data_IF_975581133838
#
_entry.id   IF_975581133838
#
_cell.length_a   1.000
_cell.length_b   1.000
_cell.length_c   1.000
_cell.angle_alpha   90.00
_cell.angle_beta   90.00
_cell.angle_gamma   90.00
#
_symmetry.space_group_name_H-M   'P 1'
#
loop_
_entity.id
_entity.type
_entity.pdbx_description
1 polymer ?
#
# COMPACT_ATOMS: atom_id res chain seq x y z
N UNK A 1 19.23 -1.41 -16.03
CA UNK A 1 17.09 -1.50 -15.52
C UNK A 1 17.48 -3.22 -14.82
N UNK A 2 17.99 -4.27 -15.39
CA UNK A 2 17.86 -5.59 -15.05
C UNK A 2 18.37 -5.73 -13.78
N UNK A 3 19.77 -5.02 -13.43
CA UNK A 3 20.41 -5.31 -12.56
C UNK A 3 20.14 -4.82 -11.24
N UNK A 4 19.13 -3.90 -11.06
CA UNK A 4 18.76 -3.64 -9.89
C UNK A 4 17.41 -4.20 -9.41
N UNK A 5 16.58 -5.23 -10.68
CA UNK A 5 15.63 -5.85 -10.04
C UNK A 5 16.50 -7.39 -10.21
N UNK A 6 17.65 -7.68 -10.10
CA UNK A 6 18.19 -8.63 -9.63
C UNK A 6 18.94 -8.51 -8.21
N UNK A 7 19.19 -7.28 -8.04
CA UNK A 7 19.36 -6.94 -6.63
C UNK A 7 18.13 -6.66 -5.69
N UNK A 8 17.12 -6.57 -6.27
CA UNK A 8 16.04 -6.47 -5.49
C UNK A 8 15.24 -8.22 -5.43
N UNK A 9 15.83 -9.01 -6.11
CA UNK A 9 15.05 -10.35 -5.85
C UNK A 9 16.29 -10.93 -4.76
N UNK A 10 16.90 -10.61 -4.87
CA UNK A 10 18.57 -10.74 -4.38
C UNK A 10 18.08 -10.57 -2.73
N UNK A 11 17.82 -9.87 -2.55
CA UNK A 11 17.74 -9.00 -1.33
C UNK A 11 16.23 -10.00 -0.51
N UNK A 12 15.30 -9.83 -1.65
CA UNK A 12 13.88 -10.66 -0.71
C UNK A 12 14.02 -11.55 -0.76
N UNK A 13 15.43 -12.49 -1.29
CA UNK A 13 15.22 -14.43 -1.37
C UNK A 13 16.01 -14.48 0.24
N UNK A 14 16.68 -12.95 0.64
CA UNK A 14 17.65 -13.69 1.94
C UNK A 14 16.56 -13.11 3.11
N UNK A 15 15.71 -11.85 2.75
CA UNK A 15 14.59 -11.79 3.92
C UNK A 15 13.38 -12.83 4.57
N UNK A 16 12.92 -13.23 3.38
CA UNK A 16 12.52 -14.33 3.33
C UNK A 16 13.15 -15.82 4.43
N UNK A 17 14.08 -16.16 3.66
CA UNK A 17 14.89 -17.31 4.31
C UNK A 17 15.23 -16.64 5.92
N UNK A 18 15.20 -15.66 6.41
CA UNK A 18 15.59 -14.99 7.80
C UNK A 18 13.91 -15.30 8.48
N UNK A 19 13.08 -14.91 7.69
CA UNK A 19 11.90 -14.87 8.41
C UNK A 19 11.19 -16.43 8.65
N UNK A 20 12.22 -17.42 7.92
CA UNK A 20 11.39 -19.16 7.97
C UNK A 20 12.54 -19.25 9.52
N UNK A 21 13.25 -18.86 9.94
CA UNK A 21 14.32 -19.20 11.01
C UNK A 21 13.87 -18.44 12.42
N UNK A 22 13.01 -17.69 12.10
CA UNK A 22 12.16 -17.44 13.60
C UNK A 22 10.97 -17.58 13.79
N UNK A 23 10.43 -18.78 13.16
CA UNK A 23 9.01 -19.48 13.61
C UNK A 23 9.46 -20.72 13.98
N UNK A 24 10.61 -21.10 14.38
CA UNK A 24 10.72 -22.95 14.75
C UNK A 24 10.71 -22.90 16.13
N UNK A 25 10.60 -21.38 17.51
CA UNK A 25 10.39 -21.66 18.30
C UNK A 25 9.19 -22.03 18.88
N UNK A 26 9.12 -22.76 19.83
CA UNK A 26 7.91 -23.36 20.19
C UNK A 26 7.45 -22.55 21.36
N UNK A 27 6.44 -21.94 22.09
CA UNK A 27 6.24 -21.02 22.90
C UNK A 27 6.09 -21.56 24.34
N UNK A 28 6.71 -21.20 25.15
CA UNK A 28 6.87 -21.58 26.68
C UNK A 28 4.94 -21.39 27.06
N UNK A 29 4.38 -21.85 28.37
CA UNK A 29 3.13 -21.55 28.29
C UNK A 29 2.91 -20.80 29.60
N UNK A 30 2.44 -19.76 30.17
CA UNK A 30 2.65 -18.61 30.77
C UNK A 30 1.07 -18.94 31.79
N UNK A 31 0.57 -19.11 32.56
CA UNK A 31 -0.89 -19.02 33.44
C UNK A 31 -1.42 -18.23 33.27
N UNK A 32 -2.70 -17.49 33.20
CA UNK A 32 -3.27 -16.61 33.27
C UNK A 32 -3.70 -16.72 34.84
N UNK A 33 -3.90 -15.88 36.06
CA UNK A 33 -5.57 -15.19 35.94
C UNK A 33 -6.15 -13.75 35.89
N UNK A 34 -7.16 -13.76 36.05
CA UNK A 34 -8.21 -12.78 36.72
C UNK A 34 -8.42 -10.67 36.09
N UNK A 35 -9.25 -10.83 35.98
CA UNK A 35 -10.42 -9.58 35.94
C UNK A 35 -9.64 -8.39 36.58
N UNK A 36 -9.76 -7.14 35.84
CA UNK A 36 -10.51 -5.83 36.10
C UNK A 36 -10.75 -4.62 35.39
N UNK A 37 -11.91 -4.57 35.11
CA UNK A 37 -12.53 -3.66 33.66
C UNK A 37 -12.21 -2.13 34.47
N UNK A 38 -11.71 -1.03 33.30
CA UNK A 38 -11.39 0.10 33.17
C UNK A 38 -12.24 0.41 32.01
N UNK A 39 -12.89 1.32 31.75
CA UNK A 39 -13.36 2.32 30.54
C UNK A 39 -12.37 2.53 30.57
N UNK A 40 -11.40 2.87 29.31
CA UNK A 40 -10.30 4.78 29.14
C UNK A 40 -11.33 4.93 27.80
N UNK A 41 -12.08 5.92 27.69
CA UNK A 41 -12.00 6.49 26.65
C UNK A 41 -10.71 7.27 26.03
N UNK A 42 -10.25 7.42 24.91
CA UNK A 42 -9.08 7.85 24.68
C UNK A 42 -9.83 9.43 24.35
N UNK A 43 -9.46 10.83 24.75
CA UNK A 43 -9.48 11.80 24.65
C UNK A 43 -8.01 11.98 23.22
N UNK A 44 -8.70 13.09 22.40
CA UNK A 44 -7.15 13.14 21.45
C UNK A 44 -6.30 13.82 22.42
N UNK A 45 -4.54 13.07 21.98
CA UNK A 45 -3.67 13.32 22.31
C UNK A 45 -3.57 15.27 21.23
N UNK A 46 -3.29 16.11 21.63
CA UNK A 46 -3.63 17.65 20.88
C UNK A 46 -1.90 17.74 20.69
N UNK A 47 -1.68 17.81 19.37
CA UNK A 47 -0.51 18.42 18.45
C UNK A 47 0.50 19.05 19.44
N UNK A 48 1.54 19.04 19.56
CA UNK A 48 2.80 19.68 20.35
C UNK A 48 3.75 19.38 20.40
N UNK A 49 4.60 18.85 19.44
CA UNK A 49 6.13 18.49 19.20
C UNK A 49 7.08 18.80 18.43
N UNK A 50 8.15 20.06 19.20
CA UNK A 50 9.17 20.40 18.70
C UNK A 50 9.52 20.15 16.91
N UNK A 51 9.38 21.26 15.87
CA UNK A 51 10.02 21.29 14.94
C UNK A 51 11.32 21.25 14.70
N UNK A 52 12.01 20.22 14.84
CA UNK A 52 13.56 19.45 14.74
C UNK A 52 14.00 18.82 13.31
N UNK A 53 14.86 17.50 13.15
CA UNK A 53 15.05 17.66 11.80
C UNK A 53 14.24 16.52 11.22
N UNK A 54 12.63 16.73 11.48
CA UNK A 54 11.94 16.13 10.93
C UNK A 54 11.23 16.46 9.26
N UNK A 55 11.82 17.30 8.65
CA UNK A 55 11.17 17.19 7.16
C UNK A 55 11.22 15.67 5.92
N UNK A 56 11.98 15.07 6.25
CA UNK A 56 12.48 14.08 5.42
C UNK A 56 11.26 12.91 6.20
N UNK A 57 10.83 12.67 7.61
CA UNK A 57 9.99 11.68 8.32
C UNK A 57 8.65 11.92 7.78
N UNK A 58 8.38 13.80 7.91
CA UNK A 58 6.86 14.21 7.53
C UNK A 58 7.13 13.74 5.94
N UNK A 59 7.74 14.49 5.24
CA UNK A 59 7.92 14.46 3.41
C UNK A 59 7.19 12.39 3.24
N UNK A 60 8.12 11.49 4.07
CA UNK A 60 7.55 9.83 3.68
C UNK A 60 5.93 9.23 4.66
N UNK A 61 5.61 10.34 5.46
CA UNK A 61 4.36 10.19 6.23
C UNK A 61 3.17 10.92 5.10
N UNK A 62 3.36 12.04 4.62
CA UNK A 62 2.72 12.59 3.36
C UNK A 62 2.43 11.71 2.57
N UNK A 63 3.23 11.38 1.37
CA UNK A 63 3.14 10.51 0.58
C UNK A 63 2.36 9.32 1.20
N UNK A 64 2.80 8.49 2.30
CA UNK A 64 1.88 7.79 2.74
C UNK A 64 0.64 7.52 2.68
N UNK A 65 0.28 9.14 3.33
CA UNK A 65 -1.12 9.12 3.20
C UNK A 65 -1.69 9.19 1.82
N UNK A 66 -1.34 10.42 1.26
CA UNK A 66 -1.27 10.59 -0.17
C UNK A 66 -1.71 8.97 -1.14
N UNK A 67 -1.04 7.80 -1.01
CA UNK A 67 -1.19 6.82 -1.63
C UNK A 67 -2.10 5.77 -0.68
N UNK A 68 -2.49 5.49 -0.01
CA UNK A 68 -3.43 5.76 0.99
C UNK A 68 -4.59 6.19 0.76
N UNK A 69 -4.74 7.64 0.73
CA UNK A 69 -6.51 8.05 0.08
C UNK A 69 -6.62 7.88 -0.97
N UNK A 70 -5.52 7.67 -2.12
CA UNK A 70 -5.76 7.09 -3.68
C UNK A 70 -6.42 5.59 -3.76
N UNK A 71 -5.76 4.35 -3.07
CA UNK A 71 -6.00 3.10 -2.40
C UNK A 71 -7.60 3.44 -2.10
N UNK A 72 -8.31 4.03 -1.05
CA UNK A 72 -9.31 4.46 -0.74
C UNK A 72 -10.01 5.29 -2.20
N UNK A 73 -10.08 5.94 -2.24
CA UNK A 73 -10.93 6.57 -3.67
C UNK A 73 -11.48 5.46 -4.45
N UNK A 74 -10.14 5.13 -4.73
CA UNK A 74 -10.12 4.01 -5.75
C UNK A 74 -11.39 3.05 -5.70
N UNK A 75 -11.19 2.45 -4.31
CA UNK A 75 -12.01 1.46 -3.57
C UNK A 75 -13.68 1.75 -3.82
N UNK A 76 -14.07 3.29 -3.36
CA UNK A 76 -15.03 3.91 -3.35
C UNK A 76 -15.44 4.03 -4.83
N UNK A 77 -15.04 4.46 -5.43
CA UNK A 77 -15.66 4.87 -6.87
C UNK A 77 -15.76 3.18 -7.46
N UNK A 78 -15.17 2.31 -7.37
CA UNK A 78 -15.21 0.49 -7.77
C UNK A 78 -16.66 0.24 -6.52
N UNK A 79 -16.75 0.31 -5.92
CA UNK A 79 -17.54 -0.14 -5.00
C UNK A 79 -19.35 0.89 -5.56
N UNK A 80 -19.21 1.94 -5.63
CA UNK A 80 -19.86 2.93 -6.55
C UNK A 80 -20.44 2.12 -8.16
N UNK A 81 -19.62 2.14 -9.05
CA UNK A 81 -19.19 1.31 -10.24
C UNK A 81 -20.29 -0.09 -9.89
N UNK A 82 -20.19 -1.08 -9.18
CA UNK A 82 -20.75 -2.23 -8.51
C UNK A 82 -21.74 -2.34 -8.22
N UNK A 83 -22.27 -1.14 -7.91
CA UNK A 83 -23.31 -0.84 -7.40
C UNK A 83 -24.37 -0.13 -8.15
N UNK A 84 -23.72 0.16 -9.15
CA UNK A 84 -24.89 0.79 -10.51
C UNK A 84 -24.73 -0.21 -12.02
N UNK A 85 -23.58 -0.84 -12.26
CA UNK A 85 -23.24 -1.05 -13.50
C UNK A 85 -22.96 -3.43 -13.09
N UNK A 86 -22.88 -3.60 -11.92
CA UNK A 86 -22.67 -4.32 -11.60
C UNK A 86 -20.98 -4.87 -11.99
N UNK A 87 -20.75 -6.67 -12.08
CA UNK A 87 -19.30 -6.87 -12.48
C UNK A 87 -18.24 -6.10 -13.59
N UNK A 88 -19.36 -5.66 -14.93
CA UNK A 88 -18.54 -4.98 -15.82
C UNK A 88 -17.93 -3.25 -15.55
N UNK A 89 -18.25 -2.93 -14.55
CA UNK A 89 -17.59 -1.95 -13.97
C UNK A 89 -16.18 -2.56 -13.49
N UNK A 90 -15.64 -3.20 -12.41
CA UNK A 90 -14.81 -4.52 -12.09
C UNK A 90 -13.78 -4.60 -13.55
N UNK A 91 -14.50 -5.25 -14.38
CA UNK A 91 -14.03 -5.95 -15.40
C UNK A 91 -13.44 -4.31 -16.45
N UNK A 92 -14.38 -3.41 -16.35
CA UNK A 92 -13.17 -2.08 -17.16
C UNK A 92 -12.08 -1.65 -16.25
N UNK A 93 -12.56 -1.52 -15.07
CA UNK A 93 -11.31 -0.92 -14.43
C UNK A 93 -9.55 -1.96 -14.30
N UNK A 94 -9.97 -2.80 -14.20
CA UNK A 94 -9.15 -4.07 -14.88
C UNK A 94 -8.50 -4.10 -16.68
N UNK A 95 -9.42 -3.68 -16.89
CA UNK A 95 -8.83 -3.39 -18.38
C UNK A 95 -7.70 -2.12 -18.52
N UNK A 96 -7.63 -1.34 -17.75
CA UNK A 96 -7.31 0.31 -17.88
C UNK A 96 -6.37 0.15 -17.74
N UNK A 97 -4.90 0.83 -18.06
CA UNK A 97 -3.48 1.01 -17.55
C UNK A 97 -3.99 1.52 -16.36
N UNK A 98 -2.80 0.79 -15.17
CA UNK A 98 -3.06 0.91 -13.77
C UNK A 98 -1.39 2.50 -13.98
N UNK A 99 -0.63 2.59 -15.01
CA UNK A 99 0.46 3.13 -15.09
C UNK A 99 -0.39 4.88 -15.40
N UNK A 100 -0.77 5.06 -16.46
CA UNK A 100 -1.91 6.00 -16.69
C UNK A 100 -2.39 6.39 -15.17
N UNK A 101 -2.88 5.71 -14.15
CA UNK A 101 -3.75 6.28 -13.02
C UNK A 101 -3.01 6.61 -11.83
N UNK A 102 -1.35 6.20 -11.63
CA UNK A 102 -0.73 5.92 -10.66
C UNK A 102 0.00 7.35 -11.09
N UNK A 103 0.67 7.69 -12.49
CA UNK A 103 1.62 8.74 -12.32
C UNK A 103 1.06 9.95 -12.16
N UNK A 104 -0.19 10.41 -12.02
CA UNK A 104 -0.40 12.22 -12.25
C UNK A 104 -0.60 11.77 -10.49
N UNK A 105 -1.23 11.12 -9.97
CA UNK A 105 -0.95 10.75 -8.09
C UNK A 105 0.65 10.84 -8.14
N UNK A 106 1.57 10.30 -8.45
CA UNK A 106 3.34 10.34 -7.92
C UNK A 106 3.56 12.03 -8.68
N UNK A 107 3.39 11.89 -10.21
CA UNK A 107 3.79 13.24 -10.10
C UNK A 107 3.42 14.41 -9.43
N UNK A 108 2.34 14.46 -8.72
CA UNK A 108 1.81 15.43 -7.87
C UNK A 108 2.64 15.86 -6.88
N UNK A 109 2.76 14.53 -5.88
CA UNK A 109 3.59 14.40 -4.84
C UNK A 109 5.32 14.56 -4.88
N UNK A 110 5.36 14.26 -5.78
CA UNK A 110 6.89 14.16 -6.11
C UNK A 110 7.60 15.62 -7.14
N UNK A 111 6.79 16.45 -7.61
CA UNK A 111 7.36 17.29 -7.84
C UNK A 111 8.07 18.05 -7.48
N UNK A 112 8.23 18.38 -6.57
CA UNK A 112 9.12 19.01 -5.29
C UNK A 112 10.75 18.29 -5.29
N UNK A 113 10.57 17.42 -5.39
CA UNK A 113 12.02 16.49 -5.49
C UNK A 113 12.46 15.69 -6.54
N UNK A 114 11.44 15.17 -6.60
CA UNK A 114 12.16 14.65 -8.76
C UNK A 114 12.04 15.55 -9.81
N UNK A 115 13.21 15.55 -10.87
CA UNK A 115 13.50 16.64 -11.48
C UNK A 115 13.41 16.20 -12.64
N UNK A 116 13.35 14.01 -12.94
CA UNK A 116 13.35 14.15 -13.80
C UNK A 116 11.74 13.17 -14.03
N UNK A 117 11.48 12.99 -15.29
CA UNK A 117 10.55 12.57 -15.61
C UNK A 117 10.31 10.86 -15.64
N UNK A 118 11.68 10.52 -16.02
CA UNK A 118 12.14 8.76 -15.40
C UNK A 118 12.13 8.71 -14.05
N UNK A 119 12.24 9.08 -13.37
CA UNK A 119 12.50 9.06 -11.85
C UNK A 119 11.11 8.72 -10.97
N UNK A 120 9.86 9.60 -11.60
CA UNK A 120 8.39 9.51 -11.51
C UNK A 120 8.02 7.90 -11.82
N UNK A 121 8.30 8.17 -13.10
CA UNK A 121 8.21 6.52 -13.81
C UNK A 121 8.47 5.21 -13.49
N UNK A 122 9.85 5.56 -12.31
CA UNK A 122 10.15 4.53 -11.60
C UNK A 122 9.54 4.11 -10.21
N UNK A 123 9.51 5.39 -9.87
CA UNK A 123 8.31 5.52 -8.32
C UNK A 123 6.72 4.74 -8.77
N UNK A 124 6.36 5.13 -10.08
CA UNK A 124 5.06 4.30 -10.54
C UNK A 124 5.42 2.75 -10.63
N UNK A 125 6.31 2.36 -11.21
CA UNK A 125 6.70 1.04 -11.28
C UNK A 125 6.88 0.19 -10.12
N UNK A 126 7.31 1.12 -8.94
CA UNK A 126 6.83 0.64 -7.53
C UNK A 126 5.74 -0.03 -7.08
N UNK A 127 4.82 1.44 -7.37
CA UNK A 127 3.75 1.68 -6.80
C UNK A 127 2.62 0.42 -7.64
N UNK A 128 2.92 0.52 -8.73
CA UNK A 128 2.38 -0.72 -9.54
C UNK A 128 2.62 -2.07 -9.22
N UNK A 129 4.08 -2.67 -9.04
CA UNK A 129 4.27 -3.98 -8.82
C UNK A 129 3.66 -4.42 -7.26
N UNK A 130 3.51 -3.58 -6.41
CA UNK A 130 3.82 -3.73 -4.96
C UNK A 130 1.95 -3.62 -4.52
N UNK A 131 1.74 -2.35 -4.65
CA UNK A 131 -0.24 -2.52 -4.88
C UNK A 131 -0.56 -3.31 -5.74
N UNK A 132 -0.51 -2.45 -6.90
CA UNK A 132 -1.83 -2.09 -7.78
C UNK A 132 -2.01 -4.13 -8.49
N UNK A 133 -0.64 -4.28 -8.66
CA UNK A 133 -0.33 -6.01 -9.47
C UNK A 133 -1.43 -7.06 -8.47
N UNK A 134 -0.90 -6.74 -7.07
CA UNK A 134 -1.74 -8.01 -6.27
C UNK A 134 -3.23 -7.69 -6.14
N UNK A 135 -3.70 -6.30 -5.91
CA UNK A 135 -4.88 -6.08 -5.77
C UNK A 135 -5.75 -6.00 -7.00
N UNK A 136 -5.05 -6.12 -8.59
CA UNK A 136 -5.93 -6.84 -9.97
C UNK A 136 -5.79 -8.33 -10.15
N UNK A 137 -5.09 -9.03 -9.57
CA UNK A 137 -4.44 -10.23 -9.76
C UNK A 137 -6.02 -10.76 -9.04
N UNK A 138 -6.43 -10.65 -7.74
CA UNK A 138 -7.34 -10.46 -6.94
C UNK A 138 -8.64 -10.16 -7.34
N UNK A 139 -8.72 -9.26 -7.63
CA UNK A 139 -9.96 -8.79 -8.40
C UNK A 139 -10.40 -9.72 -10.09
N UNK A 140 -9.57 -10.08 -10.53
CA UNK A 140 -9.59 -11.18 -11.86
C UNK A 140 -9.76 -12.28 -11.69
N UNK A 141 -8.74 -12.86 -10.35
CA UNK A 141 -9.18 -14.53 -9.85
C UNK A 141 -11.05 -14.55 -9.39
N UNK A 142 -11.65 -13.02 -8.58
CA UNK A 142 -12.84 -13.14 -8.23
C UNK A 142 -13.60 -13.20 -9.49
N UNK A 143 -13.29 -12.72 -10.87
CA UNK A 143 -14.41 -12.29 -11.73
C UNK A 143 -14.17 -13.80 -12.65
N UNK A 144 -12.92 -13.95 -12.47
CA UNK A 144 -12.88 -15.81 -13.77
C UNK A 144 -13.76 -16.78 -12.45
N UNK A 145 -14.10 -16.70 -11.21
CA UNK A 145 -14.84 -17.78 -10.47
C UNK A 145 -16.14 -17.46 -10.60
N UNK A 146 -16.38 -16.01 -10.87
CA UNK A 146 -18.44 -16.26 -11.43
C UNK A 146 -18.11 -14.30 -11.17
N UNK A 147 -19.51 -13.57 -11.41
CA UNK A 147 -20.35 -12.59 -11.59
C UNK A 147 -21.13 -12.50 -10.19
N UNK A 148 -20.74 -13.13 -9.25
CA UNK A 148 -21.79 -12.71 -8.39
C UNK A 148 -20.91 -11.14 -7.26
N UNK A 149 -22.24 -10.17 -7.43
CA UNK A 149 -21.71 -8.66 -7.22
C UNK A 149 -21.54 -8.90 -5.52
N UNK A 150 -21.75 -9.30 -4.51
CA UNK A 150 -21.97 -9.47 -3.27
C UNK A 150 -20.70 -10.46 -3.08
N UNK A 151 -20.23 -11.20 -3.07
CA UNK A 151 -18.92 -11.86 -3.38
C UNK A 151 -17.83 -10.96 -3.68
N UNK A 152 -18.17 -10.16 -5.03
CA UNK A 152 -17.05 -9.32 -5.22
C UNK A 152 -16.70 -8.33 -4.64
N UNK A 153 -17.75 -7.66 -4.13
CA UNK A 153 -18.16 -6.90 -2.80
C UNK A 153 -16.85 -7.01 -1.96
N UNK A 154 -17.03 -8.56 -1.22
CA UNK A 154 -15.98 -8.81 -0.28
C UNK A 154 -14.97 -8.93 -0.25
N UNK A 155 -14.56 -9.54 -1.78
CA UNK A 155 -13.17 -9.80 -2.25
C UNK A 155 -12.80 -8.27 -2.07
N UNK A 156 -13.15 -7.34 -3.04
CA UNK A 156 -12.69 -5.79 -3.18
C UNK A 156 -12.34 -5.35 -2.06
N UNK A 157 -13.61 -5.00 -0.87
CA UNK A 157 -13.23 -4.87 0.57
C UNK A 157 -12.02 -5.72 1.00
N UNK A 158 -11.70 -6.49 0.70
CA UNK A 158 -10.36 -7.56 1.57
C UNK A 158 -9.38 -6.74 0.91
N UNK A 159 -8.90 -6.82 -0.86
CA UNK A 159 -8.39 -7.12 -1.73
C UNK A 159 -7.87 -5.26 -1.05
N UNK A 160 -8.34 -4.08 -1.05
CA UNK A 160 -8.19 -2.77 -0.47
C UNK A 160 -7.77 -2.73 0.62
N UNK A 161 -8.19 -3.40 1.54
CA UNK A 161 -7.58 -3.16 2.90
C UNK A 161 -6.30 -3.93 3.10
N UNK A 162 -5.84 -5.04 2.31
CA UNK A 162 -4.74 -5.17 1.93
C UNK A 162 -3.70 -4.57 1.83
N UNK A 163 -4.06 -4.12 0.35
CA UNK A 163 -3.38 -2.56 -0.31
C UNK A 163 -3.09 -1.36 0.52
N UNK A 164 -4.31 -0.57 1.01
CA UNK A 164 -3.78 0.42 1.96
C UNK A 164 -3.23 0.24 3.39
N UNK A 165 -3.31 -0.95 3.96
CA UNK A 165 -2.64 -1.85 4.94
C UNK A 165 -0.70 -1.79 4.80
N UNK A 166 -1.01 -3.18 4.66
CA UNK A 166 0.83 -3.92 4.33
C UNK A 166 1.40 -3.53 2.49
N UNK A 167 0.57 -3.34 1.80
CA UNK A 167 1.24 -2.73 0.67
C UNK A 167 1.76 -1.92 0.40
N UNK A 168 1.15 -0.51 0.78
CA UNK A 168 1.14 0.32 0.94
C UNK A 168 2.35 1.20 1.86
N UNK A 169 2.88 0.14 2.55
CA UNK A 169 3.95 0.28 3.69
C UNK A 169 5.33 -0.11 2.83
N UNK A 170 5.16 -1.57 2.32
CA UNK A 170 5.99 -2.14 1.40
C UNK A 170 6.57 -1.03 0.40
N UNK A 171 5.41 -0.47 -0.60
CA UNK A 171 5.64 0.37 -1.58
C UNK A 171 6.87 1.68 -1.18
N UNK A 172 6.08 2.21 0.32
CA UNK A 172 7.00 3.54 0.62
C UNK A 172 8.15 2.64 1.34
N UNK A 173 8.77 1.60 1.38
CA UNK A 173 9.97 1.32 1.59
C UNK A 173 10.68 1.21 0.50
N UNK A 174 10.33 0.54 -0.44
CA UNK A 174 10.94 0.32 -1.73
C UNK A 174 11.07 1.47 -2.61
N UNK A 175 9.94 2.47 -2.52
CA UNK A 175 10.43 3.75 -3.03
C UNK A 175 11.44 4.84 -2.22
N UNK A 176 12.00 4.12 -1.14
CA UNK A 176 13.30 4.80 -0.53
C UNK A 176 14.51 4.79 -1.18
N UNK A 177 14.43 3.46 -2.56
CA UNK A 177 15.75 3.38 -3.00
C UNK A 177 15.35 3.75 -4.57
N UNK A 178 14.33 4.78 -4.66
CA UNK A 178 14.44 5.18 -6.11
C UNK A 178 13.97 6.53 -5.76
N UNK A 179 13.61 7.30 -4.38
CA UNK A 179 13.18 8.84 -4.43
C UNK A 179 14.11 9.21 -3.08
N UNK A 180 15.18 10.26 -3.09
CA UNK A 180 15.86 10.77 -2.41
C UNK A 180 15.02 12.10 -1.66
N UNK A 181 14.11 11.78 -0.62
CA UNK A 181 13.39 12.99 -0.39
C UNK A 181 14.35 14.41 -0.18
N UNK A 182 13.31 15.65 -0.29
CA UNK A 182 13.97 16.90 0.42
C UNK A 182 14.54 17.15 1.46
N UNK A 183 15.84 17.84 0.91
CA UNK A 183 17.00 18.16 2.15
C UNK A 183 16.04 19.11 2.49
N UNK A 184 16.45 18.91 4.46
CA UNK A 184 15.68 19.67 5.15
C UNK A 184 16.40 20.87 5.55
N UNK A 185 16.74 21.85 4.80
CA UNK A 185 17.80 23.24 5.12
C UNK A 185 16.88 24.07 6.50
#
# INVERSE_FOLDING_TARGET
VDDLFRRLRSSRAVAVAEAHTVLDDPPTPVLAPSDAATQSSPEPEREGGEAGPDGQAAWWTALGRTLKRAVVDEQADLLDGLRREGVDAVARHLAGDPVERWRPVLADVLADVLVDDADVDAAVAVVVELVEDPLRYRLRAALDEGDDADELTAVLRAAYRDARGRRVGDALTALADVVEPPDTA
#
